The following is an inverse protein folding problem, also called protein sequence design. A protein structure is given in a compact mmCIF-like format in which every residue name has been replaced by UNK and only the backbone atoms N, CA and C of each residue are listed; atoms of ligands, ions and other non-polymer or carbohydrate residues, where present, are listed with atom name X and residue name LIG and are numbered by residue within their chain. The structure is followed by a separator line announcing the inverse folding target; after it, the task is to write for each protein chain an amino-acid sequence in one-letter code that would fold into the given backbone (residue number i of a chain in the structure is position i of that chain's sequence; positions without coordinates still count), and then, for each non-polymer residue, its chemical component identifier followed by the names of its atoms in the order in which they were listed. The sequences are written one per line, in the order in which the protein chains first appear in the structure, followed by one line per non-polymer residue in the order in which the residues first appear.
data_IF_014160963303
#
_entry.id   IF_014160963303
#
_cell.length_a   1.000
_cell.length_b   1.000
_cell.length_c   1.000
_cell.angle_alpha   90.00
_cell.angle_beta   90.00
_cell.angle_gamma   90.00
#
_symmetry.space_group_name_H-M   'P 1'
#
loop_
_entity.id
_entity.type
_entity.pdbx_description
1 polymer ?
#
# COMPACT_ATOMS: atom_id res chain seq x y z
N UNK A 1 -3.82 -24.20 -5.45
CA UNK A 1 -3.43 -22.86 -5.17
C UNK A 1 -3.23 -21.71 -6.25
N UNK A 2 -4.27 -20.85 -6.33
CA UNK A 2 -4.02 -19.82 -7.17
C UNK A 2 -2.23 -19.07 -6.98
N UNK A 3 -1.31 -19.14 -7.81
CA UNK A 3 -0.20 -18.00 -7.30
C UNK A 3 -0.08 -16.62 -8.20
N UNK A 4 -0.75 -16.04 -7.24
CA UNK A 4 -1.36 -14.68 -7.32
C UNK A 4 0.54 -14.25 -7.60
N UNK A 5 0.94 -13.86 -8.87
CA UNK A 5 2.16 -12.95 -8.82
C UNK A 5 2.44 -11.88 -8.30
N UNK A 6 2.41 -11.85 -7.37
CA UNK A 6 2.58 -10.09 -6.45
C UNK A 6 4.36 -10.45 -6.49
N UNK A 7 4.61 -8.99 -7.27
CA UNK A 7 6.42 -8.80 -7.21
C UNK A 7 6.40 -7.73 -6.15
N UNK A 8 7.40 -7.64 -6.03
CA UNK A 8 7.65 -6.14 -4.83
C UNK A 8 7.71 -4.92 -5.20
N UNK A 9 7.58 -4.85 -6.73
CA UNK A 9 7.01 -3.22 -7.50
C UNK A 9 5.50 -3.32 -7.31
N UNK A 10 4.56 -4.43 -7.68
CA UNK A 10 3.33 -4.21 -7.07
C UNK A 10 2.94 -3.69 -5.58
N UNK A 11 3.49 -4.50 -4.39
CA UNK A 11 3.69 -3.97 -3.19
C UNK A 11 4.36 -2.53 -2.85
N UNK A 12 5.29 -1.64 -3.86
CA UNK A 12 5.58 -0.44 -3.63
C UNK A 12 5.06 0.58 -4.40
N UNK A 13 4.18 -0.03 -5.55
CA UNK A 13 3.59 0.78 -6.56
C UNK A 13 1.73 0.31 -5.61
N UNK A 14 1.08 -0.22 -4.18
CA UNK A 14 0.65 -0.41 -3.59
C UNK A 14 0.55 0.58 -2.31
N UNK A 15 1.68 0.71 -2.15
CA UNK A 15 2.39 1.88 -1.03
C UNK A 15 2.35 3.24 -1.33
N UNK A 16 2.35 3.49 -2.86
CA UNK A 16 2.29 4.90 -3.41
C UNK A 16 0.45 5.10 -3.86
N UNK A 17 -0.45 4.00 -4.13
CA UNK A 17 -1.63 3.99 -4.11
C UNK A 17 -2.46 4.54 -3.00
N UNK A 18 -1.98 4.25 -1.70
CA UNK A 18 -1.82 4.37 -0.59
C UNK A 18 -2.34 6.08 -0.21
N UNK A 19 -0.98 6.64 -0.75
CA UNK A 19 -0.91 8.16 -0.25
C UNK A 19 -1.89 8.51 -1.52
N UNK A 20 -1.74 8.05 -2.88
CA UNK A 20 -3.15 8.83 -3.48
C UNK A 20 -4.43 8.37 -3.15
N UNK A 21 -5.12 7.91 -2.66
CA UNK A 21 -5.81 7.23 -1.97
C UNK A 21 -6.52 7.89 -0.49
N UNK A 22 -4.88 8.03 0.09
CA UNK A 22 -5.59 9.19 0.94
C UNK A 22 -6.29 10.74 0.82
N UNK A 23 -5.65 10.90 -0.25
CA UNK A 23 -5.75 12.29 -0.64
C UNK A 23 -7.20 12.29 -1.24
N UNK A 24 -7.37 11.58 -2.28
CA UNK A 24 -8.24 11.76 -3.13
C UNK A 24 -9.53 11.71 -1.77
N UNK A 25 -10.01 10.51 -0.84
CA UNK A 25 -10.46 10.08 0.10
C UNK A 25 -10.80 12.34 0.68
N UNK A 26 -9.76 12.73 1.06
CA UNK A 26 -9.95 13.97 1.31
C UNK A 26 -10.22 15.01 0.44
N UNK A 27 -10.29 14.95 -0.64
CA UNK A 27 -10.72 15.89 -2.00
C UNK A 27 -12.04 15.55 -1.83
N UNK A 28 -12.52 13.86 -2.08
CA UNK A 28 -14.06 13.94 -2.67
C UNK A 28 -15.09 14.00 -0.95
N UNK A 29 -14.72 14.07 -0.10
CA UNK A 29 -15.22 14.12 1.43
C UNK A 29 -15.43 15.90 2.11
N UNK A 30 -14.70 16.97 1.18
CA UNK A 30 -15.35 17.90 1.64
C UNK A 30 -16.35 18.68 1.41
N UNK A 31 -17.28 18.23 2.17
CA UNK A 31 -18.37 18.83 2.08
C UNK A 31 -19.60 17.84 3.10
N UNK A 32 -19.61 16.78 3.48
CA UNK A 32 -20.55 15.77 3.62
C UNK A 32 -20.37 14.55 4.80
N UNK A 33 -20.23 14.70 6.05
CA UNK A 33 -20.25 13.87 7.14
C UNK A 33 -18.68 13.74 7.60
N UNK A 34 -18.16 14.63 7.64
CA UNK A 34 -16.64 14.97 8.53
C UNK A 34 -16.14 13.81 9.33
N UNK A 35 -16.89 13.39 10.31
CA UNK A 35 -15.96 12.93 11.73
C UNK A 35 -15.46 10.82 10.92
N UNK A 36 -16.26 10.04 10.08
CA UNK A 36 -15.85 9.26 9.68
C UNK A 36 -15.24 9.13 8.78
N UNK A 37 -15.35 10.22 7.58
CA UNK A 37 -14.24 9.99 6.28
C UNK A 37 -12.37 10.84 6.84
N UNK A 38 -12.29 11.51 7.84
CA UNK A 38 -11.42 11.47 8.60
C UNK A 38 -10.86 11.00 8.68
N UNK A 39 -11.21 10.10 9.58
CA UNK A 39 -10.61 8.93 10.05
C UNK A 39 -10.19 7.68 9.44
N UNK A 40 -10.62 7.66 7.99
CA UNK A 40 -10.50 6.44 7.10
C UNK A 40 -9.29 7.23 6.20
N UNK A 41 -9.32 8.56 6.29
CA UNK A 41 -8.32 9.26 5.18
C UNK A 41 -6.79 9.54 6.19
N UNK A 42 -6.58 9.19 7.61
CA UNK A 42 -5.50 9.14 8.48
C UNK A 42 -5.00 7.64 8.63
N UNK A 43 -6.45 6.57 8.42
CA UNK A 43 -6.03 5.19 8.42
C UNK A 43 -5.50 4.50 7.43
N UNK A 44 -6.00 5.07 6.23
CA UNK A 44 -5.35 5.05 4.66
C UNK A 44 -3.65 5.45 4.25
N UNK A 45 -3.73 7.06 5.11
CA UNK A 45 -2.35 7.39 5.23
C UNK A 45 -1.22 6.85 5.98
N UNK A 46 -1.46 6.12 6.78
CA UNK A 46 -0.95 4.78 7.92
C UNK A 46 -0.27 3.86 7.12
N UNK A 47 -1.23 3.15 6.39
CA UNK A 47 -0.52 1.95 5.79
C UNK A 47 0.88 2.28 4.79
N UNK A 48 1.38 2.80 4.02
CA UNK A 48 2.68 3.20 3.28
C UNK A 48 3.68 2.56 4.19
N UNK A 49 4.02 2.97 5.10
CA UNK A 49 4.98 1.98 6.26
C UNK A 49 5.03 0.65 5.96
N UNK A 50 3.67 0.06 6.43
CA UNK A 50 3.23 -1.32 5.98
C UNK A 50 3.84 -1.74 4.47
N UNK A 51 3.03 -1.41 3.69
CA UNK A 51 3.17 -1.81 2.45
C UNK A 51 4.56 -1.59 1.65
N UNK A 52 5.48 -0.68 2.07
CA UNK A 52 7.10 -1.08 1.99
C UNK A 52 7.35 -1.74 2.71
N UNK A 53 7.25 -2.09 4.04
CA UNK A 53 7.86 -2.86 4.81
C UNK A 53 8.21 -4.79 4.23
N UNK A 54 6.66 -4.48 3.81
CA UNK A 54 6.08 -6.14 2.68
C UNK A 54 6.87 -6.39 1.56
N UNK A 55 6.97 -4.86 1.04
CA UNK A 55 7.90 -4.86 -0.33
C UNK A 55 9.31 -5.47 -0.47
N UNK A 56 9.81 -4.83 0.94
CA UNK A 56 11.41 -5.15 1.37
C UNK A 56 11.24 -6.72 1.56
N UNK A 57 10.42 -7.34 2.51
CA UNK A 57 10.54 -8.54 2.69
C UNK A 57 10.35 -9.56 1.32
N UNK A 58 9.53 -8.99 0.50
CA UNK A 58 9.65 -9.76 -0.71
C UNK A 58 10.31 -9.79 -1.73
N UNK A 59 10.81 -8.59 -1.82
CA UNK A 59 12.44 -8.27 -2.65
C UNK A 59 13.49 -8.78 -1.83
N UNK A 60 13.57 -9.35 -0.61
CA UNK A 60 14.60 -10.05 -0.01
C UNK A 60 14.20 -11.59 -0.50
N UNK A 61 12.97 -12.26 -0.65
CA UNK A 61 12.34 -13.12 -0.76
C UNK A 61 13.07 -13.71 -2.44
N UNK A 62 12.52 -12.60 -3.25
CA UNK A 62 13.08 -12.76 -4.72
C UNK A 62 14.37 -12.85 -4.55
N UNK A 63 15.09 -12.14 -4.37
CA UNK A 63 16.70 -12.17 -3.92
C UNK A 63 17.29 -13.16 -3.64
N UNK A 64 16.78 -13.79 -2.79
CA UNK A 64 17.32 -15.14 -1.93
C UNK A 64 17.08 -16.39 -3.06
N UNK A 65 16.03 -16.42 -3.44
CA UNK A 65 15.51 -17.06 -4.80
C UNK A 65 16.41 -17.05 -6.06
N UNK A 66 16.59 -16.00 -6.17
CA UNK A 66 17.62 -15.58 -7.34
C UNK A 66 18.61 -16.32 -6.89
N UNK A 67 19.39 -16.06 -5.77
CA UNK A 67 20.99 -16.51 -5.68
C UNK A 67 21.14 -18.40 -5.33
N UNK A 68 20.05 -18.89 -5.43
CA UNK A 68 20.05 -20.13 -5.28
C UNK A 68 19.84 -21.19 -6.23
N UNK A 69 19.66 -20.11 -7.72
CA UNK A 69 19.89 -20.92 -8.55
C UNK A 69 20.73 -20.29 -9.87
#
# INVERSE_FOLDING_TARGET
MKKINITSDMLYLAAFASIFASISMWFLRRGDNDGNAERFGIFVGLWPPTFAILARALEEKEREFKVQM
#
